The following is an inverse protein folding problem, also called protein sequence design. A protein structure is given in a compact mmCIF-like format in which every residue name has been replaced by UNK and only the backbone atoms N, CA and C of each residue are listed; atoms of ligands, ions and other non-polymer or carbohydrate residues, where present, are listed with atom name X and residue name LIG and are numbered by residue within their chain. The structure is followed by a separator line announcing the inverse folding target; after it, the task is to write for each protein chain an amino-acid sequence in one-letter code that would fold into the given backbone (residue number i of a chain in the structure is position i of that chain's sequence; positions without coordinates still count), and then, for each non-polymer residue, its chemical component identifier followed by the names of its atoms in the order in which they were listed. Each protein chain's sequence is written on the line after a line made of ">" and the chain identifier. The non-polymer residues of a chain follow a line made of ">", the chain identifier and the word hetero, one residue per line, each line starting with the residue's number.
data_IF_891439783488
#
_entry.id   IF_891439783488
#
_cell.length_a   1.000
_cell.length_b   1.000
_cell.length_c   1.000
_cell.angle_alpha   90.00
_cell.angle_beta   90.00
_cell.angle_gamma   90.00
#
_symmetry.space_group_name_H-M   'P 1'
#
loop_
_entity.id
_entity.type
_entity.pdbx_description
1 polymer ?
#
# COMPACT_ATOMS: atom_id res chain seq x y z
N UNK A 1 -6.52 0.98 4.66
CA UNK A 1 -6.03 1.19 5.74
C UNK A 1 -5.71 2.89 5.66
N UNK A 2 -5.90 3.24 4.91
CA UNK A 2 -6.48 4.92 5.27
C UNK A 2 -7.32 5.55 5.59
N UNK A 3 -7.43 6.60 5.05
CA UNK A 3 -8.86 7.42 4.78
C UNK A 3 -10.43 7.00 3.99
N UNK A 4 -11.06 6.84 4.87
CA UNK A 4 -12.79 6.57 4.25
C UNK A 4 -13.71 7.49 3.75
N UNK A 5 -13.94 7.61 2.86
CA UNK A 5 -15.18 8.73 2.70
C UNK A 5 -15.96 8.96 3.92
N UNK A 6 -16.76 9.84 4.18
CA UNK A 6 -17.46 9.63 5.17
C UNK A 6 -19.11 9.62 4.72
N UNK A 7 -19.33 9.27 3.30
CA UNK A 7 -20.28 8.98 2.86
C UNK A 7 -20.80 7.46 3.03
N UNK A 8 -21.79 6.64 3.19
CA UNK A 8 -21.62 5.73 3.82
C UNK A 8 -21.68 4.46 2.80
N UNK A 9 -22.62 4.97 1.75
CA UNK A 9 -22.34 3.85 0.20
C UNK A 9 -20.97 3.81 -0.27
N UNK A 10 -20.05 5.44 -0.25
CA UNK A 10 -18.94 4.95 -0.61
C UNK A 10 -17.90 4.35 0.18
N UNK A 11 -18.41 4.15 1.24
CA UNK A 11 -17.69 3.12 2.60
C UNK A 11 -17.74 1.87 2.20
N UNK A 12 -18.99 1.45 1.85
CA UNK A 12 -19.30 -0.19 1.48
C UNK A 12 -18.64 -0.35 0.44
N UNK A 13 -18.33 0.70 -0.60
CA UNK A 13 -18.07 0.05 -1.80
C UNK A 13 -16.15 -0.04 -1.56
N UNK A 14 -15.56 0.74 -0.54
CA UNK A 14 -14.43 0.18 -0.02
C UNK A 14 -14.11 -1.32 0.69
N UNK A 15 -15.24 -1.32 1.64
CA UNK A 15 -14.74 -2.53 1.98
C UNK A 15 -15.29 -3.70 1.04
N UNK A 16 -16.08 -3.74 0.19
CA UNK A 16 -16.65 -4.90 -1.12
C UNK A 16 -14.88 -5.03 -2.01
N UNK A 17 -14.60 -3.69 -1.94
CA UNK A 17 -13.22 -3.82 -3.05
C UNK A 17 -12.04 -4.51 -2.09
N UNK A 18 -11.56 -4.42 -0.97
CA UNK A 18 -10.78 -5.00 0.01
C UNK A 18 -11.33 -6.10 0.32
N UNK A 19 -12.42 -6.50 0.64
CA UNK A 19 -12.95 -8.20 0.51
C UNK A 19 -12.61 -8.92 -0.99
N UNK A 20 -12.95 -8.11 -2.01
CA UNK A 20 -12.76 -8.82 -3.29
C UNK A 20 -11.34 -9.31 -3.44
N UNK A 21 -10.45 -8.00 -3.14
CA UNK A 21 -9.07 -8.03 -3.28
C UNK A 21 -8.18 -9.49 -2.54
N UNK A 22 -9.45 -9.44 -1.38
CA UNK A 22 -8.68 -10.58 -0.40
C UNK A 22 -9.12 -11.54 -0.87
N UNK A 23 -10.16 -12.19 -1.47
CA UNK A 23 -10.49 -13.37 -1.62
C UNK A 23 -9.62 -14.13 -2.65
N UNK A 24 -9.76 -12.64 -3.94
CA UNK A 24 -9.00 -13.07 -5.03
C UNK A 24 -7.27 -13.19 -5.20
N UNK A 25 -7.13 -12.90 -4.18
CA UNK A 25 -5.90 -12.85 -3.35
C UNK A 25 -5.45 -14.34 -2.56
N UNK A 26 -6.52 -15.29 -2.62
CA UNK A 26 -6.34 -16.60 -1.56
C UNK A 26 -5.82 -16.45 -0.10
N UNK A 27 -6.11 -15.10 0.44
CA UNK A 27 -5.77 -14.56 1.72
C UNK A 27 -7.08 -15.79 2.70
N UNK A 28 -6.23 -16.40 3.76
CA UNK A 28 -6.37 -17.02 4.82
C UNK A 28 -7.42 -16.13 5.96
N UNK A 29 -7.28 -14.86 5.99
CA UNK A 29 -7.78 -14.28 6.88
C UNK A 29 -8.29 -12.66 6.19
N UNK A 30 -9.00 -12.14 6.58
CA UNK A 30 -9.51 -10.37 5.94
C UNK A 30 -9.57 -9.69 7.03
N UNK A 31 -9.28 -8.67 7.60
CA UNK A 31 -10.12 -7.75 8.75
C UNK A 31 -11.23 -6.72 7.87
N UNK A 32 -11.96 -7.16 9.06
CA UNK A 32 -13.30 -6.13 8.04
C UNK A 32 -13.07 -4.63 8.35
N UNK A 33 -13.48 -3.86 7.36
CA UNK A 33 -13.51 -2.50 7.88
C UNK A 33 -15.12 -2.30 8.13
N UNK A 34 -15.44 -0.74 8.78
CA UNK A 34 -17.36 -0.24 8.66
C UNK A 34 -17.12 0.89 8.39
N UNK A 35 -18.50 1.06 7.82
CA UNK A 35 -19.16 2.56 7.05
C UNK A 35 -18.41 3.48 8.03
N UNK A 36 -18.32 3.42 9.43
CA UNK A 36 -18.16 4.23 10.65
C UNK A 36 -16.58 4.86 10.28
N UNK A 37 -15.77 4.22 9.92
CA UNK A 37 -14.20 4.26 10.04
C UNK A 37 -13.72 5.77 9.44
N UNK A 38 -14.59 6.77 8.74
CA UNK A 38 -14.23 7.81 8.94
C UNK A 38 -14.62 8.91 9.64
N UNK A 39 -15.69 8.37 11.20
CA UNK A 39 -16.20 9.02 12.12
C UNK A 39 -15.83 8.48 13.15
N UNK A 40 -15.09 7.41 13.52
CA UNK A 40 -14.69 6.91 14.81
C UNK A 40 -15.07 5.46 15.22
N UNK A 41 -14.87 4.68 15.99
CA UNK A 41 -15.23 3.55 16.96
C UNK A 41 -16.95 3.11 16.57
N UNK A 42 -17.03 2.25 15.54
CA UNK A 42 -18.05 1.74 14.65
C UNK A 42 -19.22 1.00 16.23
N UNK A 43 -20.72 1.60 15.98
CA UNK A 43 -21.41 1.02 16.73
C UNK A 43 -21.46 -0.65 16.46
N UNK A 44 -21.99 -1.52 17.15
CA UNK A 44 -22.44 -3.34 16.58
C UNK A 44 -22.73 -3.30 15.70
N UNK A 45 -23.87 -2.30 15.22
CA UNK A 45 -24.55 -2.65 13.53
C UNK A 45 -23.78 -2.12 12.74
N UNK A 46 -23.32 -1.00 12.47
CA UNK A 46 -22.00 -0.72 11.50
C UNK A 46 -21.12 -1.87 11.35
N UNK A 47 -20.58 -2.35 12.51
CA UNK A 47 -18.97 -3.63 12.55
C UNK A 47 -20.11 -5.08 11.71
N UNK A 48 -21.36 -5.39 12.35
CA UNK A 48 -21.90 -6.37 11.75
C UNK A 48 -22.26 -5.83 10.22
N UNK A 49 -22.52 -4.89 9.77
CA UNK A 49 -23.15 -4.98 8.30
C UNK A 49 -21.35 -5.01 7.46
N UNK A 50 -20.66 -4.63 8.04
CA UNK A 50 -18.78 -4.48 7.42
C UNK A 50 -18.32 -6.32 7.53
N UNK A 51 -19.51 -6.96 8.29
CA UNK A 51 -18.58 -8.47 8.63
C UNK A 51 -19.39 -8.84 7.32
N UNK A 52 -21.24 -8.73 7.36
CA UNK A 52 -21.68 -9.42 6.56
C UNK A 52 -21.56 -8.65 4.72
N UNK A 53 -21.26 -7.82 4.59
CA UNK A 53 -20.59 -7.23 2.87
C UNK A 53 -19.11 -8.23 2.68
N UNK A 54 -18.50 -8.20 3.90
CA UNK A 54 -17.54 -8.72 3.16
C UNK A 54 -17.70 -10.60 3.40
N UNK A 55 -18.70 -11.23 4.18
CA UNK A 55 -18.65 -12.27 3.81
C UNK A 55 -19.46 -12.77 2.62
N UNK A 56 -20.35 -11.62 2.45
CA UNK A 56 -21.08 -12.11 0.53
C UNK A 56 -19.61 -11.99 -0.29
N UNK A 57 -19.08 -10.91 -0.32
CA UNK A 57 -18.01 -10.84 -1.13
C UNK A 57 -17.00 -12.43 -1.19
N UNK A 58 -16.57 -12.59 0.41
CA UNK A 58 -16.32 -14.21 0.41
C UNK A 58 -17.22 -15.16 -0.37
N UNK A 59 -18.20 -15.20 -0.22
CA UNK A 59 -18.72 -16.51 -0.70
C UNK A 59 -19.28 -16.18 -2.17
N UNK A 60 -19.43 -14.83 -2.74
CA UNK A 60 -19.18 -14.40 -3.82
C UNK A 60 -18.14 -15.05 -5.18
N UNK A 61 -17.10 -14.72 -4.14
CA UNK A 61 -15.99 -14.98 -5.14
C UNK A 61 -14.68 -16.10 -4.87
N UNK A 62 -15.52 -17.18 -3.93
CA UNK A 62 -14.76 -18.09 -3.25
C UNK A 62 -13.78 -18.89 -4.65
N UNK A 63 -14.37 -19.18 -5.52
CA UNK A 63 -14.07 -19.99 -6.61
C UNK A 63 -13.05 -19.36 -7.56
N UNK A 64 -12.34 -17.67 -7.19
CA UNK A 64 -12.29 -17.58 -8.47
C UNK A 64 -10.67 -16.91 -7.49
N UNK A 65 -9.72 -16.83 -8.55
CA UNK A 65 -8.32 -16.34 -8.37
C UNK A 65 -7.74 -15.59 -9.58
N UNK A 66 -6.76 -14.80 -9.15
CA UNK A 66 -5.84 -13.95 -9.28
C UNK A 66 -4.57 -14.22 -9.89
N UNK A 67 -4.26 -14.85 -8.30
CA UNK A 67 -2.55 -15.21 -8.58
C UNK A 67 -2.03 -15.61 -9.54
N UNK A 68 -2.48 -16.12 -10.21
CA UNK A 68 -1.41 -16.75 -11.70
C UNK A 68 -1.39 -15.67 -12.95
N UNK A 69 -2.34 -14.44 -12.84
CA UNK A 69 -2.39 -13.90 -13.86
C UNK A 69 -0.99 -13.44 -14.26
N UNK A 70 -0.57 -12.98 -15.90
CA UNK A 70 0.67 -12.43 -15.52
C UNK A 70 0.93 -10.76 -14.92
N UNK A 71 0.01 -10.75 -15.40
CA UNK A 71 0.56 -8.96 -14.60
C UNK A 71 0.37 -8.90 -13.20
N UNK A 72 -0.19 -9.88 -12.52
CA UNK A 72 0.15 -10.25 -10.64
C UNK A 72 1.26 -10.84 -10.40
N UNK A 73 1.95 -11.66 -11.31
CA UNK A 73 3.18 -12.27 -11.22
C UNK A 73 4.31 -11.48 -11.49
N UNK A 74 4.17 -10.43 -12.84
CA UNK A 74 5.31 -9.67 -12.78
C UNK A 74 5.46 -9.08 -11.81
N UNK A 75 4.19 -8.17 -11.44
CA UNK A 75 4.57 -7.14 -10.62
C UNK A 75 4.99 -8.09 -8.55
N UNK A 76 4.29 -9.22 -8.44
CA UNK A 76 5.41 -9.95 -7.85
C UNK A 76 6.92 -10.11 -7.60
N UNK A 77 7.00 -10.48 -8.81
CA UNK A 77 8.55 -11.05 -9.22
C UNK A 77 9.45 -9.10 -8.68
N UNK A 78 9.17 -8.26 -8.72
CA UNK A 78 9.12 -6.87 -8.73
C UNK A 78 9.21 -6.90 -7.44
N UNK A 79 8.59 -6.81 -6.50
CA UNK A 79 8.21 -6.96 -4.61
C UNK A 79 9.16 -8.16 -3.87
N UNK A 80 9.59 -8.93 -4.95
CA UNK A 80 10.05 -9.83 -4.27
C UNK A 80 11.82 -9.55 -4.05
N UNK A 81 12.06 -9.33 -5.31
CA UNK A 81 13.58 -8.69 -5.40
C UNK A 81 13.79 -7.25 -4.63
N UNK A 82 12.40 -6.43 -4.60
CA UNK A 82 12.60 -4.98 -3.11
C UNK A 82 12.79 -5.96 -1.96
N UNK A 83 11.84 -7.03 -1.62
CA UNK A 83 12.11 -7.31 -0.33
C UNK A 83 13.51 -7.94 -0.07
N UNK A 84 14.36 -9.00 -0.96
CA UNK A 84 15.58 -9.45 -0.84
C UNK A 84 16.41 -8.53 -0.48
N UNK A 85 16.59 -7.58 -1.30
CA UNK A 85 17.63 -6.37 -0.98
C UNK A 85 17.51 -5.94 0.46
N UNK A 86 16.27 -5.60 0.80
CA UNK A 86 16.26 -4.78 1.96
C UNK A 86 16.74 -6.21 2.97
N UNK A 87 16.52 -7.50 3.24
CA UNK A 87 16.33 -8.30 4.01
C UNK A 87 17.98 -8.64 4.34
N UNK A 88 18.35 -9.10 2.76
CA UNK A 88 20.12 -8.92 2.26
C UNK A 88 21.10 -8.23 3.47
N UNK A 89 20.53 -6.68 3.39
CA UNK A 89 21.20 -5.58 4.28
C UNK A 89 21.12 -5.73 5.86
N UNK A 90 19.52 -5.85 6.03
CA UNK A 90 19.38 -6.69 7.25
C UNK A 90 20.10 -7.63 8.17
N UNK A 91 20.08 -8.35 7.21
CA UNK A 91 21.05 -9.42 6.99
C UNK A 91 22.46 -9.08 7.19
N UNK A 92 23.14 -8.49 6.47
CA UNK A 92 24.63 -7.90 6.83
C UNK A 92 24.94 -7.49 7.99
N UNK A 93 24.16 -6.21 8.13
CA UNK A 93 23.82 -5.37 8.92
C UNK A 93 23.84 -5.46 10.57
N UNK A 94 23.51 -7.21 10.88
CA UNK A 94 22.94 -8.39 12.29
C UNK A 94 24.20 -9.01 12.34
N UNK A 95 25.05 -9.66 10.70
CA UNK A 95 26.01 -10.40 11.01
C UNK A 95 25.01 -11.75 11.18
N UNK A 96 24.06 -12.08 10.45
CA UNK A 96 23.29 -13.09 10.58
C UNK A 96 22.20 -13.10 11.82
N UNK A 97 22.66 -12.46 12.67
CA UNK A 97 20.99 -12.00 13.53
C UNK A 97 19.93 -11.10 13.05
N UNK A 98 19.19 -11.93 12.55
CA UNK A 98 17.77 -11.04 12.37
C UNK A 98 17.53 -9.75 13.14
N UNK A 99 17.05 -9.43 14.44
CA UNK A 99 17.18 -9.06 15.75
C UNK A 99 18.18 -7.96 16.01
N UNK A 100 19.21 -8.38 15.85
CA UNK A 100 20.24 -7.21 15.81
C UNK A 100 20.32 -6.36 14.41
N UNK A 101 20.27 -7.27 13.15
CA UNK A 101 19.78 -6.60 11.90
C UNK A 101 18.98 -5.35 11.72
N UNK A 102 17.78 -5.76 12.49
CA UNK A 102 16.44 -4.72 12.43
C UNK A 102 16.37 -3.75 12.91
N UNK A 103 17.09 -3.34 14.10
CA UNK A 103 17.47 -2.68 14.99
C UNK A 103 18.24 -1.59 14.56
N UNK A 104 19.75 -2.31 13.58
CA UNK A 104 20.62 -1.23 13.20
C UNK A 104 19.53 -0.95 11.62
N UNK A 105 18.97 -1.68 11.21
CA UNK A 105 18.41 -1.69 9.65
C UNK A 105 17.35 -0.28 9.78
N UNK A 106 16.84 0.32 11.06
CA UNK A 106 15.98 1.38 11.72
C UNK A 106 17.14 2.13 11.72
N UNK A 107 18.44 1.97 12.53
CA UNK A 107 19.04 3.21 12.65
C UNK A 107 19.61 3.75 11.85
N UNK A 108 20.30 2.84 10.71
CA UNK A 108 20.60 3.32 9.15
C UNK A 108 19.90 3.64 8.11
N UNK A 109 18.20 3.62 8.66
CA UNK A 109 17.13 3.68 7.50
C UNK A 109 17.10 2.90 6.29
N UNK A 110 17.68 1.42 6.44
CA UNK A 110 17.56 0.78 5.35
C UNK A 110 15.89 0.16 5.57
N UNK A 111 15.51 0.11 6.91
CA UNK A 111 14.03 0.26 7.05
C UNK A 111 13.38 1.21 7.48
N UNK A 112 12.65 1.61 6.59
CA UNK A 112 12.25 3.02 6.79
C UNK A 112 10.58 2.69 6.39
N UNK A 113 9.49 3.36 7.23
CA UNK A 113 7.70 3.07 7.32
C UNK A 113 7.79 4.58 7.30
N UNK A 114 6.67 5.00 5.75
CA UNK A 114 6.32 5.87 5.75
C UNK A 114 5.20 6.54 7.07
N UNK A 115 5.25 7.80 7.48
CA UNK A 115 4.70 8.44 8.31
C UNK A 115 4.54 7.75 9.78
N UNK A 116 5.55 7.30 10.12
CA UNK A 116 5.79 6.62 11.26
C UNK A 116 6.10 7.42 12.68
N UNK A 117 5.48 7.68 13.64
CA UNK A 117 5.59 8.50 14.88
C UNK A 117 6.93 7.74 15.33
N UNK A 118 7.53 7.24 15.13
CA UNK A 118 8.58 6.92 15.98
C UNK A 118 9.87 7.64 15.65
N UNK A 119 10.56 8.44 16.47
CA UNK A 119 11.96 9.26 16.37
C UNK A 119 13.06 8.29 16.11
N UNK A 120 12.93 6.29 15.63
CA UNK A 120 13.78 5.99 15.64
C UNK A 120 13.46 5.32 13.85
N UNK A 121 12.37 5.65 13.20
CA UNK A 121 12.31 5.99 12.17
C UNK A 121 13.28 6.97 11.46
N UNK A 122 13.28 6.51 9.97
CA UNK A 122 14.13 7.31 9.37
C UNK A 122 13.74 8.65 8.93
N UNK A 123 11.99 8.40 8.50
CA UNK A 123 11.54 8.90 7.48
C UNK A 123 11.76 9.57 6.47
N UNK A 124 12.66 9.48 5.78
CA UNK A 124 13.30 9.66 4.16
C UNK A 124 12.71 8.83 3.15
N UNK A 125 11.65 7.98 3.33
CA UNK A 125 11.35 7.54 2.32
C UNK A 125 9.67 8.00 2.35
N UNK A 126 9.25 8.39 0.62
CA UNK A 126 7.91 9.17 0.02
C UNK A 126 7.14 7.48 -0.34
N UNK A 127 6.37 7.63 -0.13
CA UNK A 127 5.05 6.70 -0.98
C UNK A 127 4.61 8.02 -2.62
N UNK A 128 4.33 7.30 -3.70
CA UNK A 128 2.96 8.06 -4.34
C UNK A 128 2.50 6.85 -5.17
N UNK A 129 1.52 7.01 -5.73
CA UNK A 129 1.15 5.86 -6.55
C UNK A 129 1.39 6.55 -8.09
N UNK A 130 1.93 5.79 -8.83
CA UNK A 130 1.73 5.63 -9.79
C UNK A 130 0.74 5.42 -10.95
N UNK A 131 0.24 5.77 -12.45
CA UNK A 131 -0.71 5.91 -13.13
C UNK A 131 -1.56 5.11 -12.80
N UNK A 132 -1.51 4.32 -12.84
CA UNK A 132 -2.23 3.04 -12.49
C UNK A 132 -2.85 2.74 -11.08
N UNK A 133 -1.97 3.77 -9.81
CA UNK A 133 -2.73 3.58 -8.59
C UNK A 133 -1.69 2.30 -7.91
N UNK A 134 -1.08 2.34 -8.27
CA UNK A 134 0.00 0.83 -7.56
C UNK A 134 0.96 1.92 -6.55
N UNK A 135 1.27 1.64 -5.78
CA UNK A 135 2.17 2.21 -4.96
C UNK A 135 3.54 1.93 -5.46
N UNK A 136 4.55 3.18 -5.77
CA UNK A 136 6.00 3.06 -5.57
C UNK A 136 6.53 4.08 -4.80
N UNK A 137 8.00 4.17 -4.66
CA UNK A 137 8.78 4.98 -4.24
C UNK A 137 9.04 6.03 -5.02
N UNK A 138 8.85 7.71 -4.09
CA UNK A 138 8.55 8.74 -4.92
C UNK A 138 10.06 9.15 -4.48
N UNK A 139 10.41 8.91 -3.09
CA UNK A 139 11.97 8.97 -2.39
C UNK A 139 12.48 7.82 -1.68
N UNK A 140 13.69 7.14 -2.21
CA UNK A 140 13.85 5.87 -1.20
C UNK A 140 14.09 5.88 0.43
N UNK A 141 15.46 6.85 0.57
CA UNK A 141 16.19 7.41 1.48
C UNK A 141 17.10 6.43 1.47
N UNK A 142 17.30 5.59 2.70
CA UNK A 142 18.67 4.90 2.41
C UNK A 142 17.93 3.39 2.57
N UNK A 143 16.75 2.70 1.52
CA UNK A 143 16.24 2.02 1.57
C UNK A 143 17.65 1.28 0.21
N UNK A 144 17.87 -0.46 0.19
CA UNK A 144 18.60 -0.16 -0.28
C UNK A 144 18.69 -1.00 -1.67
N UNK A 145 18.01 -0.50 -2.64
CA UNK A 145 17.23 -0.87 -3.73
C UNK A 145 18.50 -0.96 -4.69
N UNK A 146 18.58 -2.43 -5.88
CA UNK A 146 19.50 -2.37 -6.80
C UNK A 146 18.49 -0.86 -7.68
N UNK A 147 19.72 -0.46 -8.95
CA UNK A 147 19.40 0.72 -9.64
C UNK A 147 18.41 0.46 -10.90
N UNK A 148 18.21 -0.94 -11.44
CA UNK A 148 17.20 -1.17 -12.05
C UNK A 148 15.60 -0.84 -11.38
N UNK A 149 15.80 -1.43 -9.84
CA UNK A 149 14.40 -1.09 -9.50
C UNK A 149 14.04 0.28 -9.26
N UNK A 150 15.14 1.01 -8.82
CA UNK A 150 14.76 2.81 -8.91
C UNK A 150 14.29 3.03 -10.37
N UNK A 151 14.85 2.78 -11.53
CA UNK A 151 14.76 3.31 -12.51
C UNK A 151 13.11 2.56 -12.82
N UNK A 152 12.68 1.42 -11.94
CA UNK A 152 11.10 1.15 -12.66
C UNK A 152 10.36 1.92 -11.93
N UNK A 153 10.34 2.23 -10.68
CA UNK A 153 9.88 3.27 -9.71
C UNK A 153 9.36 4.51 -10.46
N UNK A 154 11.01 4.95 -10.97
CA UNK A 154 10.86 7.04 -11.08
C UNK A 154 9.91 5.96 -13.03
N UNK A 155 10.37 5.44 -13.85
CA UNK A 155 9.64 5.14 -15.04
C UNK A 155 7.78 5.24 -15.03
N UNK A 156 7.56 4.63 -13.58
CA UNK A 156 5.75 4.28 -13.42
C UNK A 156 5.16 5.69 -12.85
N UNK A 157 6.03 6.48 -12.03
CA UNK A 157 5.65 7.74 -11.69
C UNK A 157 5.64 8.81 -12.27
N UNK A 158 6.84 9.00 -13.87
CA UNK A 158 6.68 9.21 -14.80
C UNK A 158 5.57 9.32 -16.16
N UNK A 159 5.26 8.82 -15.44
CA UNK A 159 4.21 7.53 -17.05
C UNK A 159 2.39 8.57 -16.00
N UNK A 160 2.41 8.60 -15.01
CA UNK A 160 1.90 9.71 -14.51
C UNK A 160 1.78 11.10 -14.49
N UNK A 161 2.62 11.37 -14.49
CA UNK A 161 3.44 12.88 -14.86
C UNK A 161 2.62 13.53 -15.80
N UNK A 162 3.52 12.48 -16.92
CA UNK A 162 2.93 12.56 -18.88
C UNK A 162 1.12 12.75 -18.89
N UNK A 163 0.92 11.99 -17.70
CA UNK A 163 -1.05 11.95 -17.95
C UNK A 163 -1.32 12.78 -17.17
N UNK A 164 -0.55 13.72 -15.94
CA UNK A 164 -1.79 14.48 -15.48
C UNK A 164 -1.23 16.37 -15.67
N UNK A 165 0.22 15.81 -16.71
CA UNK A 165 0.90 17.51 -17.29
C UNK A 165 0.90 18.17 -16.05
N UNK A 166 1.88 17.04 -14.89
CA UNK A 166 2.53 18.15 -14.00
C UNK A 166 3.85 17.22 -13.30
N UNK A 167 5.15 17.72 -13.30
CA UNK A 167 5.92 17.06 -12.48
C UNK A 167 5.81 15.98 -11.39
N UNK A 168 6.67 15.00 -11.14
CA UNK A 168 6.50 14.02 -9.95
C UNK A 168 6.96 14.60 -9.22
N UNK A 169 5.88 14.64 -7.98
CA UNK A 169 5.99 15.75 -6.32
C UNK A 169 5.71 15.37 -5.30
N UNK A 170 6.05 15.87 -4.55
CA UNK A 170 5.26 15.57 -2.78
C UNK A 170 3.59 16.30 -2.83
N UNK A 171 3.36 16.80 -3.92
CA UNK A 171 1.54 17.46 -4.24
C UNK A 171 1.22 16.21 -4.55
N UNK A 172 1.82 15.07 -5.28
CA UNK A 172 0.90 13.94 -5.79
C UNK A 172 0.46 12.93 -4.46
N UNK A 173 1.84 12.75 -3.56
CA UNK A 173 1.62 11.85 -2.27
C UNK A 173 0.25 12.52 -1.18
N UNK A 174 0.33 14.12 -0.97
CA UNK A 174 -0.90 14.76 -0.28
C UNK A 174 -2.37 14.64 -0.68
N UNK A 175 -2.50 14.37 -2.67
CA UNK A 175 -3.36 14.06 -2.84
C UNK A 175 -3.45 13.18 -3.09
N UNK A 176 -2.47 11.98 -2.76
CA UNK A 176 -3.25 10.29 -2.62
C UNK A 176 -3.59 9.83 -1.58
N UNK A 177 -2.93 10.19 -0.56
CA UNK A 177 -3.81 10.44 1.16
C UNK A 177 -4.69 10.19 1.51
N UNK A 178 -5.18 11.82 0.67
CA UNK A 178 -6.86 12.21 0.91
C UNK A 178 -7.73 11.63 -0.53
N UNK A 179 -7.23 11.16 -1.52
CA UNK A 179 -7.88 10.15 -2.76
C UNK A 179 -8.94 9.24 -2.47
N UNK A 180 -9.01 8.28 -1.62
CA UNK A 180 -10.16 7.53 -1.08
C UNK A 180 -11.05 8.46 -0.36
N UNK A 181 -10.46 9.42 0.65
CA UNK A 181 -11.59 10.11 1.61
C UNK A 181 -12.93 10.98 0.57
N UNK A 182 -12.35 11.57 -0.65
CA UNK A 182 -12.68 11.86 -2.11
C UNK A 182 -13.42 11.20 -2.80
N UNK A 183 -13.48 10.08 -2.74
CA UNK A 183 -13.47 8.46 -3.54
C UNK A 183 -13.43 8.02 -4.73
N UNK A 184 -11.79 8.69 -5.00
CA UNK A 184 -10.88 7.75 -5.85
C UNK A 184 -9.32 6.93 -5.31
N UNK A 185 -9.20 6.10 -6.25
CA UNK A 185 -7.79 5.82 -5.48
C UNK A 185 -6.37 6.29 -5.97
N UNK A 186 -6.78 7.25 -6.98
CA UNK A 186 -5.39 8.27 -7.18
C UNK A 186 -5.79 9.49 -7.18
N UNK A 187 -5.16 10.15 -6.47
CA UNK A 187 -5.00 12.15 -6.17
C UNK A 187 -4.69 12.89 -7.79
N UNK A 188 -5.55 12.61 -8.65
CA UNK A 188 -5.93 13.82 -9.77
C UNK A 188 -5.78 14.99 -9.41
N UNK A 189 -5.42 15.84 -10.16
CA UNK A 189 -5.71 17.31 -9.96
C UNK A 189 -7.20 17.61 -10.57
N UNK A 190 -7.71 18.26 -10.04
CA UNK A 190 -9.00 19.01 -10.47
C UNK A 190 -9.07 20.01 -11.20
#
# INVERSE_FOLDING_TARGET
>A
MGGFPQDEAKAFSVISWVAAAAVLAKATKVIVKTRHEAMGVPTKEANAQGLRTTKQLTSMLKDQSLVNIPAVVAESNIIIQETECILKRVEDLGKGDWAVGAVAAFAAGVIDIPFAPSKFNYGKVMPARDNSGAVRFLAVGNIPLAYSLLDFHRSKLEERAQYERRPVSFQMVIDDVYAIGKGFLVGRPV
#
